data_IF_228254057989
#
_entry.id   IF_228254057989
#
_cell.length_a   1.000
_cell.length_b   1.000
_cell.length_c   1.000
_cell.angle_alpha   90.00
_cell.angle_beta   90.00
_cell.angle_gamma   90.00
#
_symmetry.space_group_name_H-M   'P 1'
#
loop_
_entity.id
_entity.type
_entity.pdbx_description
1 polymer ?
#
# COMPACT_ATOMS: atom_id res chain seq x y z
N UNK A 1 -23.07 -15.98 12.27
CA UNK A 1 -22.25 -15.12 12.60
C UNK A 1 -21.04 -15.25 11.33
N UNK A 2 -21.09 -15.30 10.24
CA UNK A 2 -19.91 -15.77 9.08
C UNK A 2 -19.03 -15.39 9.21
N UNK A 3 -17.63 -16.11 9.33
CA UNK A 3 -16.28 -15.57 8.78
C UNK A 3 -16.19 -14.23 8.51
N UNK A 4 -15.32 -13.50 9.00
CA UNK A 4 -14.25 -12.53 8.24
C UNK A 4 -13.15 -12.91 7.13
N UNK A 5 -13.86 -13.35 6.16
CA UNK A 5 -13.40 -13.58 5.07
C UNK A 5 -12.29 -12.02 4.72
N UNK A 6 -11.31 -11.66 5.21
CA UNK A 6 -10.12 -11.03 4.85
C UNK A 6 -10.47 -11.23 3.20
N UNK A 7 -11.08 -10.45 2.15
CA UNK A 7 -11.13 -11.15 0.75
C UNK A 7 -10.37 -9.43 0.77
N UNK A 8 -9.28 -9.89 -0.51
CA UNK A 8 -8.68 -9.33 -0.89
C UNK A 8 -8.92 -7.48 -1.34
N UNK A 9 -9.74 -7.83 -2.42
CA UNK A 9 -11.21 -6.43 -2.69
C UNK A 9 -11.63 -6.11 -1.67
N UNK A 10 -11.83 -5.95 -0.07
CA UNK A 10 -12.05 -5.60 0.84
C UNK A 10 -11.05 -4.74 1.04
N UNK A 11 -9.67 -5.52 1.41
CA UNK A 11 -8.81 -4.85 1.73
C UNK A 11 -8.16 -4.01 0.97
N UNK A 12 -8.30 -3.66 -0.18
CA UNK A 12 -8.38 -2.50 -1.72
C UNK A 12 -8.76 -1.75 -1.58
N UNK A 13 -10.41 -1.61 -1.05
CA UNK A 13 -11.20 -0.95 -1.27
C UNK A 13 -10.75 0.04 -0.01
N UNK A 14 -10.94 -0.29 1.35
CA UNK A 14 -10.27 0.12 2.63
C UNK A 14 -9.50 1.36 2.60
N UNK A 15 -8.20 0.91 1.74
CA UNK A 15 -7.09 1.39 1.67
C UNK A 15 -7.44 3.25 0.37
N UNK A 16 -8.36 2.52 -0.76
CA UNK A 16 -8.61 3.42 -1.45
C UNK A 16 -9.74 4.86 -0.41
N UNK A 17 -10.29 3.92 0.83
CA UNK A 17 -11.33 5.23 1.15
C UNK A 17 -10.52 6.03 1.93
N UNK A 18 -9.36 5.30 3.01
CA UNK A 18 -8.22 6.15 3.77
C UNK A 18 -7.77 6.83 3.15
N UNK A 19 -6.92 6.82 1.83
CA UNK A 19 -6.80 7.72 1.27
C UNK A 19 -7.62 8.54 0.45
N UNK A 20 -8.49 8.62 0.44
CA UNK A 20 -9.70 9.71 0.14
C UNK A 20 -10.03 10.15 0.83
N UNK A 21 -9.97 9.74 2.09
CA UNK A 21 -10.51 10.05 3.84
C UNK A 21 -9.12 11.06 4.54
N UNK A 22 -8.34 10.41 4.50
CA UNK A 22 -6.85 11.05 5.32
C UNK A 22 -5.84 11.42 4.78
N UNK A 23 -6.13 11.39 3.19
CA UNK A 23 -4.96 12.33 2.29
C UNK A 23 -3.81 11.53 2.58
N UNK A 24 -3.45 10.65 1.64
CA UNK A 24 -1.84 10.10 1.62
C UNK A 24 -1.81 9.24 0.95
N UNK A 25 -0.49 8.64 1.09
CA UNK A 25 0.16 7.66 -0.01
C UNK A 25 -0.21 6.41 0.51
N UNK A 26 -0.58 5.18 -1.14
CA UNK A 26 -0.90 3.80 -0.48
C UNK A 26 -0.13 3.24 0.38
N UNK A 27 1.12 3.57 0.51
CA UNK A 27 1.92 2.82 1.42
C UNK A 27 1.45 2.83 2.51
N UNK A 28 1.35 4.44 2.89
CA UNK A 28 0.75 5.03 3.84
C UNK A 28 -0.45 4.24 5.01
N UNK A 29 -1.60 4.09 4.00
CA UNK A 29 -2.96 3.67 4.34
C UNK A 29 -2.35 2.41 4.83
N UNK A 30 -1.93 1.55 3.71
CA UNK A 30 -1.57 -0.22 4.33
C UNK A 30 -0.72 -0.35 5.47
N UNK A 31 -0.19 0.73 6.09
CA UNK A 31 0.64 0.30 6.99
C UNK A 31 -0.34 0.73 8.41
N UNK A 32 -1.13 1.63 8.07
CA UNK A 32 -2.14 2.06 9.44
C UNK A 32 -2.97 0.75 9.13
N UNK A 33 -3.66 0.55 8.29
CA UNK A 33 -4.57 -0.92 8.31
C UNK A 33 -3.90 -2.08 8.51
N UNK A 34 -2.30 -1.81 8.72
CA UNK A 34 -1.80 -3.15 9.02
C UNK A 34 -1.49 -3.19 10.93
N UNK A 35 -1.29 -2.36 10.89
CA UNK A 35 -1.47 -1.58 12.89
C UNK A 35 -3.21 -2.34 13.34
N UNK A 36 -3.77 -1.55 12.68
CA UNK A 36 -5.45 -1.39 13.47
C UNK A 36 -5.63 -2.83 13.22
N UNK A 37 -5.09 -3.81 11.71
CA UNK A 37 -5.56 -5.38 12.23
C UNK A 37 -4.73 -6.08 12.65
N UNK A 38 -3.36 -5.78 13.40
CA UNK A 38 -2.45 -6.60 14.05
C UNK A 38 -2.29 -7.37 12.54
N UNK A 39 -1.69 -6.97 11.12
CA UNK A 39 -1.74 -7.48 10.20
C UNK A 39 0.01 -7.23 9.95
N UNK A 40 0.94 -8.26 9.47
CA UNK A 40 2.01 -7.97 9.37
C UNK A 40 2.02 -7.70 7.44
N UNK A 41 3.14 -6.69 7.08
CA UNK A 41 2.97 -5.49 6.20
C UNK A 41 3.56 -7.22 4.71
N UNK A 42 4.25 -8.17 5.16
CA UNK A 42 4.14 -9.37 4.27
C UNK A 42 2.83 -9.69 4.19
N UNK A 43 1.71 -9.66 4.91
CA UNK A 43 0.48 -10.14 4.65
C UNK A 43 -0.01 -9.55 3.89
N UNK A 44 -0.39 -7.77 4.15
CA UNK A 44 -1.08 -7.26 3.49
C UNK A 44 -0.68 -7.17 2.21
N UNK A 45 0.45 -7.35 1.35
CA UNK A 45 1.10 -7.42 0.67
C UNK A 45 0.79 -8.69 -0.63
N UNK A 46 0.16 -9.56 -0.07
CA UNK A 46 -0.57 -10.64 -0.47
C UNK A 46 -1.99 -10.67 -0.71
N UNK A 47 -2.44 -9.46 0.05
CA UNK A 47 -3.83 -8.97 0.06
C UNK A 47 -3.94 -8.09 -0.88
N UNK A 48 -3.13 -6.89 -0.96
CA UNK A 48 -3.11 -6.04 -2.01
C UNK A 48 -3.61 -6.70 -3.71
N UNK A 49 -4.31 -6.35 -4.20
CA UNK A 49 -4.59 -6.35 -5.67
C UNK A 49 -3.72 -5.79 -6.34
N UNK A 50 -3.89 -6.50 -7.45
CA UNK A 50 -2.74 -5.90 -8.82
C UNK A 50 -2.74 -4.24 -8.63
N UNK A 51 -3.82 -3.34 -9.03
CA UNK A 51 -4.26 -2.12 -9.42
C UNK A 51 -3.74 -1.28 -8.41
N UNK A 52 -3.15 -1.97 -6.96
CA UNK A 52 -3.20 -1.04 -5.74
C UNK A 52 -2.04 -1.37 -5.99
N UNK A 53 -1.61 -2.23 -6.05
CA UNK A 53 0.13 -2.65 -5.93
C UNK A 53 1.12 -1.79 -7.00
N UNK A 54 0.45 -1.49 -8.54
CA UNK A 54 0.48 -0.75 -9.25
C UNK A 54 0.85 0.97 -9.35
N UNK A 55 -0.01 1.42 -8.52
CA UNK A 55 -0.08 2.29 -7.86
C UNK A 55 0.79 2.59 -7.13
N UNK A 56 0.98 1.76 -5.75
CA UNK A 56 2.03 2.05 -4.47
C UNK A 56 3.25 2.63 -5.61
N UNK A 57 3.24 1.46 -6.78
CA UNK A 57 4.90 1.47 -7.43
C UNK A 57 4.91 2.41 -8.03
N UNK A 58 4.51 2.93 -8.92
CA UNK A 58 4.22 4.33 -9.46
C UNK A 58 4.52 5.64 -8.29
N UNK A 59 3.98 5.59 -7.41
CA UNK A 59 3.95 6.14 -6.19
C UNK A 59 5.12 6.43 -5.82
N UNK A 60 5.70 5.38 -5.42
CA UNK A 60 7.09 5.29 -4.68
C UNK A 60 8.39 5.92 -5.72
N UNK A 61 8.33 5.46 -7.17
CA UNK A 61 9.01 5.85 -8.47
C UNK A 61 8.64 7.57 -8.45
N UNK A 62 7.63 7.82 -8.52
CA UNK A 62 7.41 9.15 -8.30
C UNK A 62 8.33 10.24 -7.04
N UNK A 63 8.18 9.71 -6.06
CA UNK A 63 8.57 10.12 -4.69
C UNK A 63 9.76 9.93 -4.73
N UNK A 64 10.52 9.22 -5.35
CA UNK A 64 11.97 8.46 -5.00
C UNK A 64 12.37 7.76 -3.72
N UNK A 65 11.23 7.16 -3.81
CA UNK A 65 11.41 5.96 -2.10
C UNK A 65 12.09 4.75 -2.69
N UNK A 66 11.98 4.39 -3.58
CA UNK A 66 12.75 3.17 -4.56
C UNK A 66 14.12 3.62 -5.57
N UNK A 67 15.48 3.75 -5.02
CA UNK A 67 16.42 3.74 -6.19
C UNK A 67 16.36 3.10 -7.19
N UNK A 68 16.26 3.62 -8.04
CA UNK A 68 16.16 3.20 -9.30
C UNK A 68 17.45 4.43 -9.69
N UNK A 69 18.22 4.11 -10.42
CA UNK A 69 19.37 4.04 -10.79
C UNK A 69 20.02 6.07 -10.94
N UNK A 70 19.29 7.00 -10.08
CA UNK A 70 19.99 7.97 -10.62
C UNK A 70 20.82 8.80 -9.67
N UNK A 71 21.49 7.79 -8.86
CA UNK A 71 22.76 8.45 -8.16
C UNK A 71 24.15 8.20 -8.80
N UNK A 72 24.26 8.26 -10.17
CA UNK A 72 25.51 8.46 -10.34
C UNK A 72 25.76 9.91 -9.85
N UNK A 73 26.59 9.76 -8.38
CA UNK A 73 27.12 11.32 -8.17
C UNK A 73 28.41 11.47 -9.00
N UNK A 74 28.09 12.51 -9.07
CA UNK A 74 29.03 12.85 -10.48
C UNK A 74 30.36 13.17 -9.74
N UNK A 75 31.16 12.80 -8.97
CA UNK A 75 32.56 12.67 -8.32
C UNK A 75 33.30 13.54 -9.64
#
# INVERSE_FOLDING_TARGET
>A
MSLKLQNKEQFSKEIQEFVSDHGGSYMDAVLELCEQKEMEPSTAAKLLTKPIKDKIEVEAVDLHFIPGNHQKLPV
#
